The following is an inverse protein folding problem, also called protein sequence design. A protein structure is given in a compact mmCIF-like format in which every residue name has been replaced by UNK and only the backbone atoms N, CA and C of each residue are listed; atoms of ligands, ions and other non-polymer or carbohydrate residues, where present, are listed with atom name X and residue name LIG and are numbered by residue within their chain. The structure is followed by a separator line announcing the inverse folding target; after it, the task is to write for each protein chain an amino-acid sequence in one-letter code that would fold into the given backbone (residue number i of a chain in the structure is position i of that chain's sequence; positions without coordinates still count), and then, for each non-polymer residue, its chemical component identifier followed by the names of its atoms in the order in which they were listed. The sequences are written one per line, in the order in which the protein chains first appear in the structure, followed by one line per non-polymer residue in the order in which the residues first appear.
data_IF_651736343867
#
_entry.id   IF_651736343867
#
_cell.length_a   1.000
_cell.length_b   1.000
_cell.length_c   1.000
_cell.angle_alpha   90.00
_cell.angle_beta   90.00
_cell.angle_gamma   90.00
#
_symmetry.space_group_name_H-M   'P 1'
#
loop_
_entity.id
_entity.type
_entity.pdbx_description
1 polymer ?
#
# COMPACT_ATOMS: atom_id res chain seq x y z
N UNK A 1 -10.35 -58.94 24.81
CA UNK A 1 -9.84 -57.63 25.12
C UNK A 1 -10.06 -56.61 23.77
N UNK A 2 -11.53 -56.18 23.64
CA UNK A 2 -11.61 -55.20 22.43
C UNK A 2 -10.94 -53.87 22.41
N UNK A 3 -10.57 -53.55 21.48
CA UNK A 3 -10.05 -51.99 20.88
C UNK A 3 -10.84 -50.95 21.03
N UNK A 4 -10.38 -50.24 22.18
CA UNK A 4 -11.19 -48.97 22.29
C UNK A 4 -11.16 -48.18 21.01
N UNK A 5 -12.52 -47.84 20.71
CA UNK A 5 -12.61 -47.01 19.60
C UNK A 5 -12.57 -45.51 20.22
N UNK A 6 -11.71 -44.10 19.32
CA UNK A 6 -11.55 -43.26 20.04
C UNK A 6 -12.64 -41.95 20.03
N UNK A 7 -13.31 -41.43 20.76
CA UNK A 7 -14.24 -40.63 21.02
C UNK A 7 -13.59 -39.58 19.96
N UNK A 8 -15.17 -38.75 19.42
CA UNK A 8 -14.93 -37.50 18.91
C UNK A 8 -14.40 -36.23 19.59
N UNK A 9 -13.02 -36.05 19.22
CA UNK A 9 -12.00 -34.62 19.41
C UNK A 9 -13.22 -33.49 18.72
N UNK A 10 -13.72 -32.66 19.51
CA UNK A 10 -14.43 -31.65 19.85
C UNK A 10 -13.31 -30.80 19.65
N UNK A 11 -13.87 -29.64 18.47
CA UNK A 11 -12.58 -28.66 18.19
C UNK A 11 -12.41 -27.83 19.29
N UNK A 12 -11.00 -27.94 19.93
CA UNK A 12 -10.36 -26.50 21.02
C UNK A 12 -8.93 -27.05 20.77
N UNK A 13 -8.45 -25.93 19.74
CA UNK A 13 -8.20 -25.03 20.40
C UNK A 13 -8.32 -23.87 18.66
N UNK A 14 -9.61 -23.48 18.02
CA UNK A 14 -9.52 -22.18 17.31
C UNK A 14 -9.22 -21.08 17.77
N UNK A 15 -8.25 -20.76 18.30
CA UNK A 15 -7.47 -19.46 18.85
C UNK A 15 -6.07 -19.27 18.12
N UNK A 16 -5.86 -20.15 17.18
CA UNK A 16 -4.64 -18.90 16.56
C UNK A 16 -4.94 -17.53 17.06
N UNK A 17 -4.14 -17.15 17.96
CA UNK A 17 -3.88 -15.41 17.48
C UNK A 17 -3.63 -15.20 16.35
N UNK A 18 -4.36 -14.37 15.80
CA UNK A 18 -4.83 -14.31 14.06
C UNK A 18 -3.88 -12.86 14.35
N UNK A 19 -2.69 -13.03 13.50
CA UNK A 19 -2.13 -12.42 13.00
C UNK A 19 -2.46 -11.34 11.94
N UNK A 20 -2.48 -9.71 12.67
CA UNK A 20 -2.80 -8.65 11.98
C UNK A 20 -2.68 -9.30 10.47
N UNK A 21 -1.78 -9.49 9.78
CA UNK A 21 -1.31 -10.09 8.25
C UNK A 21 -1.16 -11.46 8.33
N UNK A 22 -1.58 -12.18 6.60
CA UNK A 22 -1.12 -13.31 6.01
C UNK A 22 -0.06 -13.90 6.87
N UNK A 23 0.56 -14.74 7.04
CA UNK A 23 1.98 -15.28 7.27
C UNK A 23 3.20 -14.85 6.43
N UNK A 24 2.67 -14.65 4.93
CA UNK A 24 3.94 -14.14 4.06
C UNK A 24 4.14 -12.57 4.06
N UNK A 25 3.16 -11.92 4.34
CA UNK A 25 3.17 -10.32 4.53
C UNK A 25 3.28 -10.10 5.92
N UNK A 26 3.22 -11.00 6.88
CA UNK A 26 3.79 -10.43 8.26
C UNK A 26 5.30 -10.97 8.29
N UNK A 27 5.82 -11.93 7.41
CA UNK A 27 7.58 -12.52 7.17
C UNK A 27 7.84 -11.33 6.58
N UNK A 28 7.26 -10.93 5.55
CA UNK A 28 7.74 -9.84 4.20
C UNK A 28 8.26 -8.57 5.16
N UNK A 29 6.93 -8.05 5.88
CA UNK A 29 7.00 -6.73 6.97
C UNK A 29 8.21 -6.89 7.80
N UNK A 30 8.13 -8.08 8.64
CA UNK A 30 9.57 -8.26 9.50
C UNK A 30 11.04 -8.22 8.79
N UNK A 31 11.51 -8.54 7.59
CA UNK A 31 12.62 -8.78 6.82
C UNK A 31 12.60 -7.28 6.32
N UNK A 32 11.39 -6.38 6.30
CA UNK A 32 11.50 -5.30 5.83
C UNK A 32 12.05 -4.04 7.13
N UNK A 33 12.20 -4.99 8.05
CA UNK A 33 11.87 -4.34 9.19
C UNK A 33 10.89 -3.45 10.15
N UNK A 34 10.06 -3.88 9.99
CA UNK A 34 8.47 -3.59 10.55
C UNK A 34 8.37 -4.11 11.86
N UNK A 35 7.70 -3.82 12.96
CA UNK A 35 7.16 -4.37 13.87
C UNK A 35 6.28 -3.91 14.47
N UNK A 36 5.73 -5.10 14.92
CA UNK A 36 3.96 -4.30 15.75
C UNK A 36 4.43 -3.80 16.79
N UNK A 37 3.43 -2.46 16.34
CA UNK A 37 3.54 -1.40 16.85
C UNK A 37 4.27 0.13 16.96
N UNK A 38 5.02 -0.68 15.88
CA UNK A 38 6.11 0.35 15.13
C UNK A 38 5.25 2.04 14.98
N UNK A 39 5.84 3.33 15.24
CA UNK A 39 4.86 4.45 14.98
C UNK A 39 6.29 5.46 15.12
N UNK A 40 6.63 6.39 13.67
CA UNK A 40 7.58 6.93 13.61
C UNK A 40 6.66 8.44 12.99
N UNK A 41 5.89 9.07 14.06
CA UNK A 41 5.32 10.25 13.90
C UNK A 41 5.99 11.30 13.41
N UNK A 42 7.44 11.52 14.06
CA UNK A 42 7.98 12.91 13.70
C UNK A 42 8.93 12.61 12.32
N UNK A 43 9.24 11.37 11.51
CA UNK A 43 9.66 11.21 10.13
C UNK A 43 7.92 11.76 9.27
N UNK A 44 6.90 11.34 9.76
CA UNK A 44 5.62 11.36 9.09
C UNK A 44 5.03 12.97 8.98
N UNK A 45 5.50 13.24 10.06
CA UNK A 45 5.69 14.86 10.24
C UNK A 45 6.52 15.74 9.21
N UNK A 46 7.79 15.36 9.30
CA UNK A 46 8.90 15.79 8.52
C UNK A 46 8.20 15.43 6.99
N UNK A 47 7.85 14.99 6.79
CA UNK A 47 7.16 14.34 4.97
C UNK A 47 5.63 15.08 4.73
N UNK A 48 5.13 15.39 5.92
CA UNK A 48 4.15 16.04 5.59
C UNK A 48 4.51 17.46 5.44
N UNK A 49 5.47 18.08 6.03
CA UNK A 49 5.84 19.63 5.69
C UNK A 49 6.16 19.68 4.61
N UNK A 50 7.13 18.84 4.17
CA UNK A 50 8.23 18.54 3.19
C UNK A 50 6.79 19.32 1.79
N UNK A 51 6.07 17.52 1.81
CA UNK A 51 4.87 17.96 1.21
C UNK A 51 3.89 19.32 0.95
N UNK A 52 3.94 20.09 2.28
CA UNK A 52 2.84 20.90 1.75
C UNK A 52 3.79 22.35 1.30
N UNK A 53 4.85 22.22 2.03
CA UNK A 53 6.08 23.16 0.90
C UNK A 53 6.10 23.56 0.00
N UNK A 54 6.14 22.09 -0.91
CA UNK A 54 5.99 22.06 -2.03
C UNK A 54 5.28 22.55 -2.81
N UNK A 55 5.29 23.17 -3.99
CA UNK A 55 4.72 23.52 -5.13
C UNK A 55 5.57 23.05 -6.08
N UNK A 56 4.36 22.31 -8.03
CA UNK A 56 4.84 22.46 -8.75
C UNK A 56 5.35 23.69 -9.16
N UNK A 57 6.09 24.15 -10.56
CA UNK A 57 6.12 24.70 -11.36
C UNK A 57 4.53 25.63 -11.85
N UNK A 58 3.68 24.53 -11.64
CA UNK A 58 2.53 25.12 -12.18
C UNK A 58 1.53 25.75 -11.10
N UNK A 59 2.06 25.67 -9.88
CA UNK A 59 0.81 26.04 -8.71
C UNK A 59 0.36 24.60 -7.65
N UNK A 60 0.56 23.57 -8.58
CA UNK A 60 -0.49 22.16 -8.01
C UNK A 60 0.34 21.86 -6.43
N UNK A 61 -0.41 21.99 -5.68
CA UNK A 61 0.10 21.51 -4.07
C UNK A 61 -0.20 19.92 -3.50
N UNK A 62 0.43 19.41 -2.86
CA UNK A 62 -0.52 17.92 -2.30
C UNK A 62 -1.05 18.27 -1.11
N UNK A 63 -1.97 17.74 -1.00
CA UNK A 63 -2.89 17.41 0.13
C UNK A 63 -2.14 16.50 1.45
N UNK A 64 -2.63 16.74 2.67
CA UNK A 64 -2.34 15.91 3.43
C UNK A 64 -2.80 15.73 4.32
N UNK A 65 -3.94 14.65 4.82
CA UNK A 65 -4.43 14.03 5.47
C UNK A 65 -4.38 12.78 6.72
N UNK A 66 -5.01 12.52 7.76
CA UNK A 66 -4.95 11.81 8.97
C UNK A 66 -4.44 10.62 8.06
N UNK A 67 -5.44 9.97 7.41
CA UNK A 67 -4.99 8.64 7.00
C UNK A 67 -3.58 8.31 6.08
N UNK A 68 -2.79 9.40 5.35
CA UNK A 68 -1.88 9.42 4.96
C UNK A 68 -0.73 9.47 5.98
N UNK A 69 -0.61 10.32 6.95
CA UNK A 69 0.25 10.50 8.18
C UNK A 69 0.16 9.30 8.95
N UNK A 70 -0.95 8.60 9.28
CA UNK A 70 -0.89 7.47 10.38
C UNK A 70 -0.45 6.34 9.19
N UNK A 71 -0.47 6.52 7.88
CA UNK A 71 0.41 5.39 7.07
C UNK A 71 1.84 5.25 7.15
N UNK A 72 2.55 7.00 6.97
CA UNK A 72 3.47 7.10 6.84
C UNK A 72 4.45 6.90 8.04
N UNK A 73 3.53 7.05 9.94
CA UNK A 73 3.86 6.71 10.81
C UNK A 73 4.10 5.01 10.85
N UNK A 74 3.43 4.17 10.60
CA UNK A 74 3.74 3.26 10.74
C UNK A 74 4.38 2.32 9.38
N UNK A 75 4.13 2.88 8.88
CA UNK A 75 5.29 1.83 7.22
C UNK A 75 5.85 2.75 6.94
N UNK A 76 6.37 4.18 6.94
CA UNK A 76 7.20 5.04 6.25
C UNK A 76 8.81 4.40 5.84
N UNK A 77 9.78 4.63 5.44
CA UNK A 77 10.48 4.18 5.30
C UNK A 77 11.14 2.33 5.01
N UNK A 78 9.89 1.80 4.75
CA UNK A 78 9.70 0.33 4.60
C UNK A 78 9.94 0.19 3.02
N UNK A 79 11.26 -0.68 2.81
CA UNK A 79 11.26 -1.14 1.36
C UNK A 79 11.20 -3.11 1.45
N UNK A 80 9.97 -3.14 0.40
CA UNK A 80 9.61 -4.45 0.46
C UNK A 80 10.45 -5.11 -1.17
N UNK A 81 10.82 -6.46 -0.75
CA UNK A 81 11.50 -7.03 -1.62
C UNK A 81 10.26 -7.42 -2.80
N UNK A 82 9.21 -7.58 -2.91
CA UNK A 82 8.31 -8.47 -3.23
C UNK A 82 8.41 -9.95 -3.50
N UNK A 83 8.30 -10.44 -2.58
CA UNK A 83 8.75 -12.12 -2.41
C UNK A 83 7.79 -13.07 -3.21
N UNK A 84 8.37 -14.01 -3.66
CA UNK A 84 7.89 -14.58 -4.45
C UNK A 84 7.48 -14.88 -5.59
N UNK A 85 6.64 -15.78 -6.55
CA UNK A 85 5.82 -15.95 -7.80
C UNK A 85 4.79 -14.72 -7.68
N UNK A 86 3.89 -14.71 -6.37
CA UNK A 86 2.72 -14.12 -6.74
C UNK A 86 1.86 -15.09 -6.34
N UNK A 87 0.59 -14.36 -6.65
CA UNK A 87 -0.77 -15.60 -6.62
C UNK A 87 -1.21 -15.31 -8.06
N UNK A 88 -1.67 -14.11 -8.91
CA UNK A 88 -2.08 -13.98 -10.41
C UNK A 88 -0.82 -13.01 -10.93
N UNK A 89 -0.09 -12.16 -10.23
CA UNK A 89 1.15 -11.46 -10.92
C UNK A 89 2.33 -11.73 -10.07
N UNK A 90 3.25 -11.18 -10.62
CA UNK A 90 4.62 -11.34 -9.70
C UNK A 90 4.52 -10.10 -9.17
N UNK A 91 5.07 -10.44 -7.61
CA UNK A 91 4.99 -9.12 -7.09
C UNK A 91 6.09 -8.46 -7.12
N UNK A 92 6.47 -6.74 -7.76
CA UNK A 92 7.51 -5.72 -7.83
C UNK A 92 7.89 -5.43 -6.28
N UNK A 93 9.62 -5.14 -6.13
CA UNK A 93 9.89 -4.45 -5.10
C UNK A 93 9.02 -2.74 -4.80
N UNK A 94 9.01 -2.90 -3.47
CA UNK A 94 7.90 -1.23 -3.23
C UNK A 94 8.86 -0.58 -2.43
N UNK A 95 8.71 0.47 -2.36
CA UNK A 95 9.13 1.60 -1.22
C UNK A 95 7.96 2.26 -0.51
N UNK A 96 7.68 2.23 0.79
CA UNK A 96 6.86 3.44 1.30
C UNK A 96 7.74 4.41 1.93
N UNK A 97 7.88 5.25 0.63
CA UNK A 97 8.00 6.99 1.20
C UNK A 97 7.43 8.25 0.02
N UNK A 98 6.87 8.98 0.99
CA UNK A 98 5.64 9.64 0.01
C UNK A 98 6.84 10.97 -0.78
N UNK A 99 7.97 10.81 -0.71
CA UNK A 99 9.11 11.61 -0.95
C UNK A 99 9.08 11.32 -2.58
N UNK A 100 8.80 10.14 -3.13
CA UNK A 100 8.80 9.57 -4.60
C UNK A 100 7.85 10.29 -5.32
N UNK A 101 6.64 10.90 -4.56
CA UNK A 101 5.51 11.69 -5.36
C UNK A 101 5.68 13.09 -5.44
N UNK A 102 7.25 13.56 -4.79
CA UNK A 102 7.02 14.91 -4.33
C UNK A 102 6.65 16.21 -5.58
N UNK A 103 6.98 15.85 -6.96
CA UNK A 103 6.88 16.07 -8.13
C UNK A 103 5.64 15.75 -8.62
N UNK A 104 4.42 14.74 -8.23
CA UNK A 104 3.63 14.31 -8.68
C UNK A 104 2.28 15.28 -8.20
N UNK A 105 1.90 16.22 -8.02
CA UNK A 105 1.47 17.42 -7.31
C UNK A 105 0.07 17.67 -8.20
N UNK A 106 0.04 17.71 -9.41
CA UNK A 106 -0.38 17.66 -10.27
C UNK A 106 -1.15 16.08 -10.28
N UNK A 107 -1.01 15.37 -11.16
CA UNK A 107 -1.32 13.81 -11.06
C UNK A 107 -2.13 13.11 -10.23
N UNK A 108 -1.49 13.02 -8.46
CA UNK A 108 -2.37 13.18 -7.73
C UNK A 108 -3.30 13.60 -7.37
N UNK A 109 -3.29 15.15 -8.21
CA UNK A 109 -4.88 16.22 -7.77
C UNK A 109 -5.16 16.11 -8.88
N UNK A 110 -5.03 15.24 -10.22
CA UNK A 110 -6.12 14.87 -11.13
C UNK A 110 -6.67 13.40 -10.96
N UNK A 111 -6.50 12.73 -10.20
CA UNK A 111 -6.60 11.01 -9.53
C UNK A 111 -7.68 11.69 -8.62
N UNK A 112 -7.37 12.34 -7.64
CA UNK A 112 -8.45 12.51 -6.47
C UNK A 112 -9.38 13.66 -6.82
N UNK A 113 -9.53 14.76 -7.89
CA UNK A 113 -10.87 15.07 -9.07
C UNK A 113 -11.60 13.99 -9.16
N UNK A 114 -10.96 12.44 -10.16
CA UNK A 114 -11.69 11.70 -10.69
C UNK A 114 -12.25 10.68 -9.56
N UNK A 115 -11.77 10.67 -8.70
CA UNK A 115 -11.99 9.64 -7.46
C UNK A 115 -13.05 10.28 -6.47
N UNK A 116 -13.28 11.80 -6.48
CA UNK A 116 -14.09 12.73 -5.32
C UNK A 116 -13.33 12.46 -4.17
N UNK A 117 -11.81 13.02 -3.90
CA UNK A 117 -11.39 12.60 -3.02
C UNK A 117 -10.21 13.26 -2.75
N UNK A 118 -9.71 13.58 -1.81
CA UNK A 118 -8.27 13.62 -1.49
C UNK A 118 -6.80 12.49 -2.07
N UNK A 119 -6.13 12.67 -2.29
CA UNK A 119 -4.97 11.85 -2.82
C UNK A 119 -3.46 12.42 -2.13
N UNK A 120 -2.89 11.80 -1.61
CA UNK A 120 -1.81 12.21 -0.90
C UNK A 120 -0.57 10.55 -1.66
N UNK A 121 1.03 11.11 -1.25
CA UNK A 121 1.71 9.77 -2.07
C UNK A 121 1.96 9.10 -1.42
N UNK A 122 1.69 7.86 -1.73
CA UNK A 122 2.70 6.80 -0.46
C UNK A 122 3.95 5.98 -0.95
N UNK A 123 4.19 6.40 -1.61
CA UNK A 123 5.35 5.68 -2.21
C UNK A 123 5.62 5.44 -3.88
N UNK A 124 6.28 4.28 -3.90
CA UNK A 124 6.39 3.82 -5.32
C UNK A 124 6.69 1.97 -5.18
N UNK A 125 6.34 1.69 -6.74
CA UNK A 125 6.64 0.00 -7.02
C UNK A 125 8.03 0.50 -7.58
N UNK A 126 8.70 -0.46 -7.96
CA UNK A 126 10.19 -0.52 -8.11
C UNK A 126 10.61 -1.76 -9.14
N UNK A 127 11.57 -1.35 -10.08
CA UNK A 127 12.04 -2.09 -10.87
C UNK A 127 13.53 -1.88 -11.26
N UNK A 128 14.69 -3.03 -10.81
CA UNK A 128 15.92 -2.94 -10.66
C UNK A 128 16.59 -3.63 -11.72
N UNK A 129 17.09 -3.32 -12.77
CA UNK A 129 17.94 -3.58 -13.90
C UNK A 129 19.17 -2.91 -14.08
N UNK A 130 19.67 -3.79 -13.86
CA UNK A 130 21.31 -3.36 -14.54
C UNK A 130 22.33 -2.62 -13.29
N UNK A 131 21.52 -3.09 -11.81
CA UNK A 131 22.01 -2.09 -10.95
C UNK A 131 21.44 -0.33 -10.79
N UNK A 132 20.47 -0.66 -11.51
CA UNK A 132 20.04 0.56 -11.74
C UNK A 132 18.30 0.90 -11.11
N UNK A 133 17.94 1.54 -10.24
CA UNK A 133 16.56 1.46 -9.72
C UNK A 133 15.46 2.61 -10.19
N UNK A 134 14.81 1.87 -11.17
CA UNK A 134 13.44 2.81 -11.19
C UNK A 134 12.32 3.22 -10.71
N UNK A 135 11.33 3.74 -10.88
CA UNK A 135 9.85 4.13 -10.83
C UNK A 135 9.30 3.00 -11.75
N UNK A 136 8.34 2.18 -10.99
CA UNK A 136 7.71 1.43 -12.20
C UNK A 136 6.31 1.68 -12.20
N UNK A 137 5.42 2.18 -10.84
CA UNK A 137 4.50 3.04 -10.69
C UNK A 137 4.78 3.90 -9.23
N UNK A 138 3.80 4.56 -9.10
CA UNK A 138 3.48 5.42 -8.07
C UNK A 138 2.52 4.91 -7.05
N UNK A 139 2.61 4.60 -5.83
CA UNK A 139 1.71 4.42 -4.53
C UNK A 139 1.06 5.77 -4.08
N UNK A 140 0.06 5.63 -3.97
CA UNK A 140 -0.96 6.77 -3.25
C UNK A 140 -2.21 6.40 -2.62
N UNK A 141 -2.55 6.82 -1.48
CA UNK A 141 -3.71 7.05 -0.30
C UNK A 141 -4.50 8.20 -0.44
N UNK A 142 -5.59 7.89 -0.06
CA UNK A 142 -7.17 8.80 -0.58
C UNK A 142 -7.34 9.07 0.96
N UNK A 143 -8.02 10.20 1.33
CA UNK A 143 -8.53 10.46 3.11
C UNK A 143 -9.30 9.42 3.84
N UNK A 144 -9.84 8.57 3.09
CA UNK A 144 -10.73 7.29 3.68
C UNK A 144 -9.60 5.99 3.35
N UNK A 145 -8.39 5.86 3.54
CA UNK A 145 -6.75 5.04 3.72
C UNK A 145 -6.78 4.35 2.22
N UNK A 146 -7.71 4.08 1.08
CA UNK A 146 -7.91 3.42 0.05
C UNK A 146 -6.52 3.77 -0.57
N UNK A 147 -5.89 2.65 -1.09
CA UNK A 147 -4.40 2.65 -1.68
C UNK A 147 -4.55 2.15 -3.06
N UNK A 148 -3.82 2.99 -3.91
CA UNK A 148 -3.68 3.01 -5.88
C UNK A 148 -2.58 2.92 -5.85
N UNK A 149 -2.15 2.10 -7.05
CA UNK A 149 -1.12 1.88 -8.05
C UNK A 149 -1.38 3.06 -9.17
N UNK A 150 -0.35 3.65 -9.71
CA UNK A 150 -0.33 4.53 -11.26
C UNK A 150 0.75 4.06 -11.62
N UNK A 151 0.73 3.59 -13.28
CA UNK A 151 1.88 3.27 -13.97
C UNK A 151 1.64 3.66 -15.54
N UNK A 152 2.27 3.64 -16.23
CA UNK A 152 2.11 3.60 -17.75
C UNK A 152 0.65 2.68 -18.22
N UNK A 153 0.07 2.09 -17.91
CA UNK A 153 -0.99 1.56 -18.50
C UNK A 153 -2.30 1.36 -17.85
N UNK A 154 -2.06 2.25 -16.86
CA UNK A 154 -3.61 3.20 -15.75
C UNK A 154 -3.25 3.34 -14.28
N UNK A 155 -4.57 3.17 -13.84
CA UNK A 155 -4.60 3.30 -12.39
C UNK A 155 -5.55 2.09 -12.06
N UNK A 156 -4.70 1.97 -10.75
CA UNK A 156 -5.29 0.49 -10.12
C UNK A 156 -5.49 0.44 -8.82
N UNK A 157 -6.93 -0.13 -8.13
CA UNK A 157 -7.21 0.01 -7.04
C UNK A 157 -6.66 -1.30 -6.09
N UNK A 158 -5.69 -0.83 -4.98
CA UNK A 158 -5.21 -1.87 -4.69
C UNK A 158 -6.14 -2.81 -3.40
N UNK A 159 -6.53 -1.88 -2.62
CA UNK A 159 -7.60 -1.92 -1.42
C UNK A 159 -7.87 -1.25 -0.82
N UNK A 160 -8.93 -1.58 0.18
CA UNK A 160 -9.77 -0.40 1.11
C UNK A 160 -9.45 0.27 2.13
N UNK A 161 -7.97 -0.67 2.25
CA UNK A 161 -7.04 -0.01 3.53
C UNK A 161 -5.86 -0.22 3.33
N UNK A 162 -4.78 0.03 3.36
CA UNK A 162 -3.30 -0.22 3.67
C UNK A 162 -2.85 -1.37 3.93
N UNK A 163 -3.52 -2.29 5.04
CA UNK A 163 -3.44 -3.86 5.22
C UNK A 163 -3.80 -4.45 4.14
N UNK A 164 -4.81 -4.21 3.57
CA UNK A 164 -4.93 -5.29 2.40
C UNK A 164 -4.07 -4.75 1.30
N UNK A 165 -3.65 -3.41 1.04
CA UNK A 165 -2.97 -3.23 0.14
C UNK A 165 -1.46 -3.65 -0.13
N UNK A 166 -0.98 -3.97 1.18
CA UNK A 166 0.10 -4.85 1.13
C UNK A 166 -0.02 -6.17 1.05
N UNK A 167 -1.24 -6.66 1.35
CA UNK A 167 -1.00 -7.94 0.93
C UNK A 167 -1.72 -8.21 -0.30
N UNK A 168 -2.18 -7.13 -1.32
CA UNK A 168 -2.09 -7.28 -2.40
C UNK A 168 -0.85 -7.65 -3.20
N UNK A 169 -0.21 -5.85 -3.01
CA UNK A 169 1.48 -6.31 -3.52
C UNK A 169 2.22 -7.14 -3.26
N UNK A 170 2.14 -7.66 -2.09
CA UNK A 170 3.17 -8.79 -1.54
C UNK A 170 2.91 -10.29 -1.50
N UNK A 171 1.40 -10.79 -2.26
CA UNK A 171 0.85 -12.23 -1.91
C UNK A 171 0.81 -11.56 -4.19
N UNK A 172 0.90 -10.78 -4.77
CA UNK A 172 0.87 -10.65 -6.27
C UNK A 172 -0.58 -10.88 -6.64
N UNK A 173 -1.28 -10.54 -6.22
CA UNK A 173 -2.83 -10.37 -6.44
C UNK A 173 -3.28 -9.23 -7.44
N UNK A 174 -4.05 -9.83 -7.87
CA UNK A 174 -4.54 -9.25 -9.25
C UNK A 174 -5.64 -7.75 -8.71
N UNK A 175 -5.15 -6.94 -9.24
CA UNK A 175 -5.61 -5.36 -8.29
C UNK A 175 -6.79 -5.20 -9.44
N UNK A 176 -7.51 -3.99 -8.93
CA UNK A 176 -8.88 -3.82 -9.50
C UNK A 176 -8.58 -2.30 -10.83
N UNK A 177 -8.37 -2.36 -12.10
CA UNK A 177 -8.19 -1.34 -12.69
C UNK A 177 -8.97 -0.64 -12.67
N UNK A 178 -8.91 0.67 -12.40
CA UNK A 178 -9.44 1.70 -12.38
C UNK A 178 -10.12 2.38 -13.89
N UNK A 179 -11.35 2.70 -14.01
CA UNK A 179 -12.24 3.04 -15.12
C UNK A 179 -13.36 3.98 -15.08
N UNK A 180 -13.70 5.17 -16.11
CA UNK A 180 -14.51 5.82 -15.93
C UNK A 180 -15.62 4.84 -15.95
N UNK A 181 -16.52 5.18 -15.03
CA UNK A 181 -17.93 4.65 -14.90
C UNK A 181 -18.78 5.70 -15.43
N UNK A 182 -18.96 5.78 -16.53
CA UNK A 182 -20.17 6.58 -17.34
C UNK A 182 -21.32 6.64 -16.52
N UNK A 183 -21.56 8.08 -15.95
CA UNK A 183 -22.34 8.64 -15.30
C UNK A 183 -23.73 8.63 -16.99
N UNK A 184 -24.51 7.66 -16.74
CA UNK A 184 -25.81 7.65 -17.42
C UNK A 184 -26.78 8.60 -16.69
N UNK A 185 -26.42 10.21 -17.29
CA UNK A 185 -27.72 11.04 -17.11
C UNK A 185 -28.94 10.46 -17.85
N UNK A 186 -30.04 10.19 -16.40
CA UNK A 186 -31.27 9.90 -16.96
C UNK A 186 -31.64 11.10 -17.41
#
# INVERSE_FOLDING_TARGET
MPPTTPGPRTPAHDRADSTRFPAAVDVALQEAGWQPGRWDIQQAEHWADTLRAHASPAGHRHTVFPAAVEAWAEFGDLHLTGPGPGRHIAPTPFAINPLHGLHLARTLGDLGRALETDVAPLGREELTTDGTTYTQATLAIDAEGRVYSLDHTGDWYLGPDLDTALGTLVLGTRPLRLGITAHVAD
#
